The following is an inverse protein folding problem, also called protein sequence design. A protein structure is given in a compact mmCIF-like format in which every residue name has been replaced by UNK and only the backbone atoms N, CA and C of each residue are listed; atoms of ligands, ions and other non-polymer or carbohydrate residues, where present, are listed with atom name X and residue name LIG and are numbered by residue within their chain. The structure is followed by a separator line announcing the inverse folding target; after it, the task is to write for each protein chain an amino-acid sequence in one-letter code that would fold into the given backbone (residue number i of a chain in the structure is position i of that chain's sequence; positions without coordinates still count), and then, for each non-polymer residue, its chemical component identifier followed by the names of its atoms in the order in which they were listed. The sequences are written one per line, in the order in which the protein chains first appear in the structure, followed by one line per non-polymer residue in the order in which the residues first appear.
data_IF_940705099873
#
_entry.id   IF_940705099873
#
_cell.length_a   1.000
_cell.length_b   1.000
_cell.length_c   1.000
_cell.angle_alpha   90.00
_cell.angle_beta   90.00
_cell.angle_gamma   90.00
#
_symmetry.space_group_name_H-M   'P 1'
#
loop_
_entity.id
_entity.type
_entity.pdbx_description
1 polymer ?
#
# COMPACT_ATOMS: atom_id res chain seq x y z
N UNK A 1 44.15 -23.50 -42.39
CA UNK A 1 44.29 -22.43 -41.01
C UNK A 1 43.11 -21.61 -41.18
N UNK A 2 42.29 -20.85 -42.55
CA UNK A 2 41.61 -20.17 -42.09
C UNK A 2 39.98 -20.56 -41.35
N UNK A 3 39.85 -21.64 -42.11
CA UNK A 3 38.64 -22.53 -41.50
C UNK A 3 38.70 -22.75 -40.10
N UNK A 4 39.62 -23.14 -39.36
CA UNK A 4 39.59 -23.33 -37.55
C UNK A 4 39.79 -21.87 -36.80
N UNK A 5 40.51 -20.70 -37.34
CA UNK A 5 40.46 -19.67 -36.95
C UNK A 5 38.75 -18.83 -36.76
N UNK A 6 37.86 -19.18 -38.21
CA UNK A 6 36.49 -19.38 -37.80
C UNK A 6 35.61 -19.25 -36.83
N UNK A 7 36.38 -20.75 -36.83
CA UNK A 7 35.25 -21.51 -35.54
C UNK A 7 35.60 -20.98 -34.29
N UNK A 8 36.59 -20.89 -33.94
CA UNK A 8 37.48 -20.51 -32.83
C UNK A 8 36.94 -18.64 -32.45
N UNK A 9 36.72 -17.88 -33.71
CA UNK A 9 36.12 -16.82 -33.48
C UNK A 9 34.15 -16.82 -32.67
N UNK A 10 33.90 -17.83 -33.57
CA UNK A 10 32.58 -17.74 -33.87
C UNK A 10 32.19 -18.48 -31.96
N UNK A 11 32.85 -19.14 -31.51
CA UNK A 11 32.86 -20.11 -30.26
C UNK A 11 33.44 -18.79 -29.09
N UNK A 12 33.99 -17.84 -29.50
CA UNK A 12 34.42 -16.61 -28.65
C UNK A 12 33.72 -16.16 -28.28
N UNK A 13 32.72 -15.34 -29.63
CA UNK A 13 31.49 -14.98 -29.93
C UNK A 13 30.28 -15.08 -28.79
N UNK A 14 30.27 -16.36 -28.85
CA UNK A 14 29.04 -16.78 -28.40
C UNK A 14 29.27 -17.14 -27.05
N UNK A 15 30.44 -17.41 -26.55
CA UNK A 15 30.92 -17.13 -24.73
C UNK A 15 30.44 -15.88 -24.48
N UNK A 16 31.50 -14.94 -25.11
CA UNK A 16 31.32 -13.30 -24.66
C UNK A 16 29.48 -12.85 -24.97
N UNK A 17 28.59 -13.59 -25.41
CA UNK A 17 27.02 -13.43 -25.58
C UNK A 17 26.34 -14.30 -24.53
N UNK A 18 26.87 -15.27 -23.92
CA UNK A 18 26.08 -15.95 -23.06
C UNK A 18 26.53 -15.12 -21.17
N UNK A 19 27.87 -14.75 -21.45
CA UNK A 19 28.55 -13.82 -20.13
C UNK A 19 27.24 -12.76 -20.24
N UNK A 20 27.06 -11.76 -21.23
CA UNK A 20 26.71 -10.96 -21.48
C UNK A 20 25.00 -11.07 -20.92
N UNK A 21 24.59 -12.48 -20.97
CA UNK A 21 22.97 -12.46 -20.78
C UNK A 21 22.86 -12.74 -19.16
N UNK A 22 23.76 -13.27 -18.80
CA UNK A 22 23.70 -13.70 -17.38
C UNK A 22 23.84 -12.27 -16.26
N UNK A 23 24.56 -11.13 -16.89
CA UNK A 23 24.16 -10.29 -16.61
C UNK A 23 22.54 -9.82 -15.61
N UNK A 24 22.25 -11.06 -14.53
CA UNK A 24 21.02 -10.89 -13.98
C UNK A 24 20.62 -9.01 -13.30
N UNK A 25 20.05 -8.34 -13.31
CA UNK A 25 19.72 -7.53 -12.61
C UNK A 25 19.07 -8.39 -11.32
N UNK A 26 20.39 -8.69 -10.55
CA UNK A 26 19.96 -8.82 -9.06
C UNK A 26 19.74 -7.77 -8.44
N UNK A 27 18.58 -7.39 -8.13
CA UNK A 27 18.00 -6.64 -6.92
C UNK A 27 19.05 -6.81 -5.61
N UNK A 28 19.70 -5.99 -5.42
CA UNK A 28 20.81 -6.11 -4.29
C UNK A 28 19.67 -5.27 -2.93
N UNK A 29 18.66 -6.67 -2.28
CA UNK A 29 18.30 -6.60 -1.76
C UNK A 29 18.61 -7.33 -0.35
N UNK A 30 19.50 -6.47 -0.26
CA UNK A 30 20.30 -7.18 1.45
C UNK A 30 19.28 -7.28 1.94
N UNK A 31 18.36 -8.07 2.73
CA UNK A 31 17.89 -8.47 3.64
C UNK A 31 18.14 -8.10 5.22
N UNK A 32 18.43 -7.02 5.66
CA UNK A 32 19.14 -6.44 6.83
C UNK A 32 18.66 -7.11 7.99
N UNK A 33 17.43 -7.63 7.92
CA UNK A 33 16.86 -8.08 8.95
C UNK A 33 15.93 -7.00 9.96
N UNK A 34 16.14 -6.17 9.42
CA UNK A 34 15.31 -5.14 10.30
C UNK A 34 13.96 -4.33 9.97
N UNK A 35 13.71 -5.46 8.54
CA UNK A 35 12.08 -4.82 7.63
C UNK A 35 11.51 -6.54 7.65
N UNK A 36 11.03 -6.92 8.67
CA UNK A 36 10.08 -7.63 8.54
C UNK A 36 8.95 -7.73 7.88
N UNK A 37 8.32 -7.79 7.19
CA UNK A 37 7.21 -7.29 6.81
C UNK A 37 6.04 -8.29 7.03
N UNK A 38 6.97 -9.40 7.44
CA UNK A 38 5.43 -10.74 8.04
C UNK A 38 5.56 -10.36 10.42
N UNK A 39 4.28 -10.71 9.88
CA UNK A 39 4.30 -10.62 11.95
C UNK A 39 2.84 -11.76 11.66
N UNK A 40 3.52 -12.52 12.81
CA UNK A 40 2.98 -13.93 13.51
C UNK A 40 2.31 -13.39 14.16
N UNK A 41 0.95 -12.66 14.40
CA UNK A 41 0.31 -11.73 15.47
C UNK A 41 -0.92 -11.06 14.33
N UNK A 42 -2.29 -10.54 14.94
CA UNK A 42 -3.39 -10.03 14.50
C UNK A 42 -2.68 -8.70 14.13
N UNK A 43 -3.57 -8.37 13.19
CA UNK A 43 -3.40 -6.60 13.16
C UNK A 43 -3.49 -5.78 14.52
N UNK A 44 -4.42 -5.86 15.11
CA UNK A 44 -4.63 -5.57 16.26
C UNK A 44 -3.35 -5.81 17.35
N UNK A 45 -2.81 -7.14 17.91
CA UNK A 45 -1.60 -7.02 17.94
C UNK A 45 -0.12 -5.78 17.42
N UNK A 46 0.03 -6.04 15.87
CA UNK A 46 0.76 -5.64 15.68
C UNK A 46 0.64 -3.63 16.35
N UNK A 47 -0.82 -3.86 15.87
CA UNK A 47 -0.56 -2.25 15.74
C UNK A 47 -0.22 -1.78 17.71
N UNK A 48 -0.54 -2.88 18.56
CA UNK A 48 0.10 -2.37 20.19
C UNK A 48 1.56 -2.13 20.47
N UNK A 49 2.42 -2.91 19.22
CA UNK A 49 3.67 -3.16 19.21
C UNK A 49 4.00 -1.61 18.87
N UNK A 50 3.56 -0.82 17.87
CA UNK A 50 4.32 -0.08 17.05
C UNK A 50 3.03 1.39 17.70
N UNK A 51 3.44 1.72 19.03
CA UNK A 51 2.35 2.24 19.02
C UNK A 51 3.05 4.03 18.47
N UNK A 52 4.12 4.29 18.05
CA UNK A 52 4.44 5.23 17.47
C UNK A 52 3.77 5.94 16.00
N UNK A 53 3.27 4.41 15.23
CA UNK A 53 2.46 4.82 14.43
C UNK A 53 1.31 4.65 14.32
N UNK A 54 0.57 3.75 15.58
CA UNK A 54 -0.79 2.86 15.36
C UNK A 54 -1.59 3.47 16.68
N UNK A 55 -1.14 3.99 17.23
CA UNK A 55 -1.91 3.92 19.32
C UNK A 55 -3.03 5.09 19.03
N UNK A 56 -2.73 6.23 17.80
CA UNK A 56 -4.91 6.68 17.62
C UNK A 56 -5.49 5.93 17.08
N UNK A 57 -4.90 5.42 16.04
CA UNK A 57 -6.02 4.43 15.10
C UNK A 57 -6.85 2.87 16.31
N UNK A 58 -5.67 2.76 17.22
CA UNK A 58 -6.60 1.92 18.40
C UNK A 58 -7.14 2.35 19.19
N UNK A 59 -7.24 3.85 18.86
CA UNK A 59 -8.01 4.70 20.18
C UNK A 59 -9.43 4.75 19.40
N UNK A 60 -9.40 5.22 17.91
CA UNK A 60 -10.73 5.03 17.10
C UNK A 60 -11.51 3.83 16.90
N UNK A 61 -10.51 2.35 16.94
CA UNK A 61 -10.99 0.96 16.39
C UNK A 61 -11.34 0.76 17.79
N UNK A 62 -11.17 1.22 18.98
CA UNK A 62 -12.03 0.56 20.55
C UNK A 62 -13.16 1.71 20.54
N UNK A 63 -12.96 2.58 20.33
CA UNK A 63 -14.51 3.72 20.71
C UNK A 63 -15.57 3.19 19.45
N UNK A 64 -14.89 2.75 18.12
CA UNK A 64 -16.16 2.43 17.23
C UNK A 64 -16.64 0.77 17.20
N UNK A 65 -16.27 0.02 18.30
CA UNK A 65 -16.53 -1.04 18.60
C UNK A 65 -15.50 -1.98 17.17
N UNK A 66 -14.64 -1.53 16.88
CA UNK A 66 -14.15 -2.37 15.97
C UNK A 66 -12.52 -3.21 16.28
N UNK A 67 -12.75 -3.68 17.37
CA UNK A 67 -11.66 -4.74 17.88
C UNK A 67 -11.80 -5.60 17.20
N UNK A 68 -12.67 -6.45 17.01
CA UNK A 68 -12.94 -7.74 16.77
C UNK A 68 -12.69 -7.89 15.25
N UNK A 69 -12.48 -6.55 14.03
CA UNK A 69 -12.31 -6.34 13.03
C UNK A 69 -10.81 -6.72 12.59
N UNK A 70 -9.87 -6.44 13.63
CA UNK A 70 -8.81 -6.34 13.45
C UNK A 70 -7.79 -7.28 14.12
N UNK A 71 -8.86 -8.37 15.25
CA UNK A 71 -8.89 -9.30 15.57
C UNK A 71 -9.10 -10.71 14.51
N UNK A 72 -10.16 -10.39 12.93
CA UNK A 72 -10.15 -11.54 12.89
C UNK A 72 -11.57 -12.14 12.88
N UNK A 73 -12.24 -11.20 14.25
CA UNK A 73 -13.09 -12.04 14.59
C UNK A 73 -14.51 -11.38 14.59
N UNK A 74 -14.97 -10.57 13.24
CA UNK A 74 -15.79 -9.83 12.48
C UNK A 74 -16.82 -10.09 11.93
N UNK A 75 -18.10 -9.76 11.43
CA UNK A 75 -18.53 -9.98 10.48
C UNK A 75 -17.94 -9.68 8.81
N UNK A 76 -16.76 -8.80 8.88
CA UNK A 76 -16.73 -8.15 7.65
C UNK A 76 -15.14 -9.44 7.33
N UNK A 77 -14.85 -10.55 8.14
CA UNK A 77 -14.07 -11.61 7.71
C UNK A 77 -12.90 -11.64 8.15
N UNK A 78 -12.11 -12.63 7.76
CA UNK A 78 -10.66 -12.70 8.54
C UNK A 78 -9.81 -12.53 6.80
N UNK A 79 -8.68 -12.08 6.80
CA UNK A 79 -7.96 -11.91 6.06
C UNK A 79 -8.31 -11.17 4.69
N UNK A 80 -7.96 -9.65 5.12
CA UNK A 80 -8.56 -8.68 4.53
C UNK A 80 -7.51 -7.64 4.54
N UNK A 81 -7.33 -6.90 3.78
CA UNK A 81 -6.55 -5.52 3.27
C UNK A 81 -7.03 -4.22 4.12
N UNK A 82 -6.01 -3.87 4.86
CA UNK A 82 -6.15 -2.63 5.37
C UNK A 82 -5.87 -1.70 5.07
N UNK A 83 -6.17 -0.06 4.29
CA UNK A 83 -5.35 0.54 4.00
C UNK A 83 -5.20 1.90 5.69
N UNK A 84 -4.52 1.71 6.33
CA UNK A 84 -4.48 2.30 7.48
C UNK A 84 -3.68 3.77 7.39
N UNK A 85 -4.45 4.66 8.53
CA UNK A 85 -3.77 6.48 8.84
C UNK A 85 -3.15 5.92 10.49
N UNK A 86 -1.82 6.65 9.46
CA UNK A 86 -1.26 6.71 11.07
C UNK A 86 -1.24 7.32 11.88
N UNK A 87 -0.83 7.81 12.80
CA UNK A 87 -0.97 8.92 14.19
C UNK A 87 -0.64 10.46 13.33
N UNK A 88 0.52 10.60 12.36
CA UNK A 88 0.61 11.50 12.06
C UNK A 88 -0.69 12.10 11.08
N UNK A 89 -1.22 11.10 10.70
CA UNK A 89 -2.36 11.41 9.49
C UNK A 89 -3.54 11.97 10.46
N UNK A 90 -3.78 10.70 11.54
CA UNK A 90 -4.99 11.36 12.30
C UNK A 90 -4.71 12.31 12.83
N UNK A 91 -3.51 13.13 13.76
CA UNK A 91 -3.33 14.01 13.74
C UNK A 91 -3.53 15.62 13.23
N UNK A 92 -2.34 15.53 11.73
CA UNK A 92 -3.13 16.37 10.95
C UNK A 92 -5.30 16.47 10.81
N UNK A 93 -5.57 15.43 10.97
CA UNK A 93 -7.14 15.72 10.91
C UNK A 93 -7.41 16.11 12.18
N UNK A 94 -6.95 15.88 13.27
CA UNK A 94 -7.28 16.81 14.94
C UNK A 94 -7.16 17.70 14.38
N UNK A 95 -6.33 18.55 13.94
CA UNK A 95 -5.55 19.96 13.53
C UNK A 95 -6.27 20.83 12.91
N UNK A 96 -6.74 19.92 11.71
CA UNK A 96 -7.26 20.75 10.75
C UNK A 96 -9.15 21.01 11.11
N UNK A 97 -9.44 20.05 12.14
CA UNK A 97 -10.45 20.74 12.59
C UNK A 97 -11.17 20.96 13.59
N UNK A 98 -9.78 21.22 14.28
CA UNK A 98 -9.96 22.32 15.59
C UNK A 98 -10.34 21.05 16.76
N UNK A 99 -9.89 19.94 16.58
CA UNK A 99 -10.01 18.61 17.77
C UNK A 99 -8.91 19.10 19.00
N UNK A 100 -9.03 18.39 20.32
CA UNK A 100 -7.46 18.55 20.55
C UNK A 100 -7.13 17.02 20.69
N UNK A 101 -8.16 15.73 21.09
CA UNK A 101 -7.44 14.47 20.55
C UNK A 101 -8.69 13.28 20.26
N UNK A 102 -7.83 12.64 19.84
CA UNK A 102 -8.59 11.56 19.03
C UNK A 102 -9.71 10.95 19.62
N UNK A 103 -10.85 11.17 20.79
CA UNK A 103 -11.43 11.05 21.82
C UNK A 103 -12.72 12.22 21.26
N UNK A 104 -12.67 13.21 20.51
CA UNK A 104 -13.40 14.50 20.17
C UNK A 104 -13.82 13.69 19.06
N UNK A 105 -13.29 12.73 18.36
CA UNK A 105 -14.21 12.27 16.72
C UNK A 105 -15.14 11.70 17.29
N UNK A 106 -16.15 12.13 16.54
CA UNK A 106 -17.32 11.13 16.94
C UNK A 106 -17.30 9.72 16.39
N UNK A 107 -18.05 9.04 17.47
CA UNK A 107 -17.74 7.42 17.10
C UNK A 107 -17.82 7.26 15.59
N UNK A 108 -19.41 7.20 14.90
CA UNK A 108 -19.92 6.94 13.85
C UNK A 108 -18.51 7.66 12.66
N UNK A 109 -17.77 8.49 12.77
CA UNK A 109 -16.95 8.77 12.38
C UNK A 109 -15.55 7.97 12.12
N UNK A 110 -15.55 7.53 13.61
CA UNK A 110 -14.28 6.82 13.63
C UNK A 110 -14.89 5.56 13.11
N UNK A 111 -15.88 5.15 13.01
CA UNK A 111 -16.23 3.91 12.40
C UNK A 111 -15.98 3.86 11.04
N UNK A 112 -16.46 5.01 10.31
CA UNK A 112 -16.87 5.13 8.64
C UNK A 112 -15.02 5.36 8.38
N UNK A 113 -14.43 5.97 9.20
CA UNK A 113 -13.00 6.35 8.42
C UNK A 113 -12.30 5.28 8.23
N UNK A 114 -12.70 3.88 9.57
CA UNK A 114 -11.79 3.06 9.55
C UNK A 114 -12.56 1.96 8.82
N UNK A 115 -13.69 1.83 8.55
CA UNK A 115 -14.18 0.88 7.34
C UNK A 115 -13.95 1.35 5.84
N UNK A 116 -13.59 2.79 5.54
CA UNK A 116 -13.00 3.00 4.19
C UNK A 116 -11.94 2.71 4.24
N UNK A 117 -10.85 2.61 5.06
CA UNK A 117 -9.88 1.37 4.50
C UNK A 117 -9.93 0.17 4.40
N UNK A 118 -10.78 -0.86 4.88
CA UNK A 118 -10.92 -2.28 4.66
C UNK A 118 -11.24 -2.52 3.29
N UNK A 119 -10.82 -3.36 2.65
CA UNK A 119 -11.01 -4.32 1.44
C UNK A 119 -11.01 -5.78 1.83
N UNK A 120 -12.57 -6.30 1.75
CA UNK A 120 -12.74 -7.77 2.19
C UNK A 120 -11.95 -8.59 1.07
N UNK A 121 -10.48 -8.41 0.93
CA UNK A 121 -9.65 -9.35 0.30
C UNK A 121 -8.22 -8.34 0.51
N UNK A 122 -7.23 -10.54 0.67
CA UNK A 122 -5.78 -10.00 1.03
C UNK A 122 -5.77 -9.54 -0.76
N UNK A 123 -4.79 -8.48 -0.59
CA UNK A 123 -3.76 -7.99 -1.37
C UNK A 123 -2.92 -7.71 -1.14
N UNK A 124 -1.87 -7.94 -1.39
CA UNK A 124 -0.28 -7.51 -1.28
C UNK A 124 -0.04 -6.39 -2.47
N UNK A 125 1.04 -5.70 -2.96
CA UNK A 125 1.96 -4.48 -3.82
C UNK A 125 1.35 -5.14 -4.99
N UNK A 126 1.92 -6.53 -5.18
CA UNK A 126 1.74 -7.12 -6.53
C UNK A 126 0.06 -7.25 -7.36
N UNK A 127 -0.22 -7.82 -6.51
CA UNK A 127 -1.58 -8.11 -6.57
C UNK A 127 -2.60 -6.97 -7.58
N UNK A 128 -2.13 -5.80 -7.09
CA UNK A 128 -3.15 -4.28 -7.48
C UNK A 128 -2.50 -4.29 -9.36
N UNK A 129 -3.67 -4.12 -9.81
CA UNK A 129 -3.33 -4.18 -11.30
C UNK A 129 -2.50 -2.64 -11.41
N UNK A 130 -2.21 -2.45 -12.59
CA UNK A 130 -1.36 -1.39 -13.06
C UNK A 130 -1.98 -0.19 -14.05
N UNK A 131 -1.75 0.76 -13.59
CA UNK A 131 -2.81 2.35 -14.08
C UNK A 131 -1.91 3.34 -13.61
N UNK A 132 -2.57 4.09 -14.44
CA UNK A 132 -1.97 5.35 -14.71
C UNK A 132 -2.94 6.96 -14.55
N UNK A 133 -2.38 7.69 -13.15
CA UNK A 133 -3.55 8.65 -12.68
C UNK A 133 -4.51 9.51 -13.87
N UNK A 134 -5.31 9.95 -13.65
CA UNK A 134 -5.96 10.95 -15.10
C UNK A 134 -5.02 11.80 -15.22
N UNK A 135 -5.32 12.53 -16.61
CA UNK A 135 -4.84 13.30 -17.19
C UNK A 135 -5.82 15.17 -16.88
N UNK A 136 -6.77 14.55 -17.14
CA UNK A 136 -7.94 15.48 -16.92
C UNK A 136 -8.40 15.60 -15.74
N UNK A 137 -8.72 16.72 -15.01
CA UNK A 137 -8.80 16.92 -13.89
C UNK A 137 -10.64 16.95 -13.55
N UNK A 138 -11.17 16.69 -14.42
CA UNK A 138 -12.95 16.59 -14.21
C UNK A 138 -12.99 15.08 -13.53
N UNK A 139 -12.11 14.02 -14.51
CA UNK A 139 -12.12 12.69 -14.12
C UNK A 139 -11.21 12.04 -13.33
N UNK A 140 -11.67 11.90 -12.29
CA UNK A 140 -10.61 11.62 -10.82
C UNK A 140 -9.76 9.90 -11.53
N UNK A 141 -11.06 8.80 -12.23
CA UNK A 141 -10.06 7.68 -12.52
C UNK A 141 -9.50 8.13 -14.18
N UNK A 142 -8.18 7.80 -14.13
CA UNK A 142 -7.56 7.15 -14.82
C UNK A 142 -7.56 5.90 -16.15
N UNK A 143 -6.36 5.41 -16.55
CA UNK A 143 -6.10 4.28 -17.36
C UNK A 143 -5.74 3.07 -15.78
N UNK A 144 -6.41 1.64 -16.66
CA UNK A 144 -6.26 0.65 -15.70
C UNK A 144 -6.65 0.98 -14.53
N UNK A 145 -5.92 -0.21 -13.30
CA UNK A 145 -6.60 -0.54 -12.01
C UNK A 145 -7.92 -1.08 -11.87
N UNK A 146 -8.04 -0.78 -11.00
CA UNK A 146 -9.30 -1.55 -10.75
C UNK A 146 -10.55 -1.12 -9.53
N UNK A 147 -11.96 -1.08 -9.91
CA UNK A 147 -12.59 -0.45 -8.95
C UNK A 147 -13.08 -1.50 -7.50
N UNK A 148 -13.08 -0.75 -6.37
CA UNK A 148 -12.88 -1.51 -5.33
C UNK A 148 -14.09 -1.30 -4.21
N UNK A 149 -15.64 -1.85 -3.76
CA UNK A 149 -15.93 -1.57 -2.49
C UNK A 149 -15.46 -1.72 -1.07
N UNK A 150 -15.17 -0.74 -0.62
CA UNK A 150 -14.55 -1.22 0.95
C UNK A 150 -15.69 -1.36 1.76
N UNK A 151 -15.35 -1.68 3.08
CA UNK A 151 -15.96 -2.42 3.77
C UNK A 151 -17.17 -1.40 4.45
N UNK A 152 -17.44 -0.11 4.56
CA UNK A 152 -18.47 1.21 4.71
C UNK A 152 -19.20 1.15 3.43
N UNK A 153 -19.30 0.10 2.19
CA UNK A 153 -19.55 0.93 1.17
C UNK A 153 -19.33 1.83 0.00
N UNK A 154 -18.16 1.94 0.82
CA UNK A 154 -17.33 3.61 -0.06
C UNK A 154 -16.63 2.71 -1.82
N UNK A 155 -16.89 3.55 -2.69
CA UNK A 155 -16.12 2.91 -3.67
C UNK A 155 -14.27 3.64 -3.85
N UNK A 156 -13.51 3.10 -4.21
CA UNK A 156 -12.41 3.59 -4.75
C UNK A 156 -11.89 2.99 -5.73
N UNK A 157 -11.13 3.80 -6.48
CA UNK A 157 -10.54 3.17 -7.81
C UNK A 157 -9.04 3.37 -7.66
N UNK A 158 -8.41 1.41 -6.96
CA UNK A 158 -7.06 1.65 -6.47
C UNK A 158 -5.94 0.79 -7.99
N UNK A 159 -5.26 1.75 -7.97
CA UNK A 159 -4.19 1.37 -8.98
C UNK A 159 -2.51 0.78 -8.62
N UNK A 160 -1.78 0.67 -9.47
CA UNK A 160 0.20 0.53 -9.07
C UNK A 160 0.35 0.82 -10.07
N UNK A 161 1.57 1.91 -9.92
CA UNK A 161 2.18 2.74 -10.50
C UNK A 161 3.25 2.49 -9.79
N UNK A 162 4.68 2.27 -11.11
CA UNK A 162 5.96 2.66 -11.00
C UNK A 162 6.55 4.06 -11.06
N UNK A 163 7.04 4.68 -10.05
CA UNK A 163 7.45 6.38 -10.69
C UNK A 163 8.47 6.30 -11.36
N UNK A 164 8.59 7.65 -12.15
CA UNK A 164 9.97 7.66 -12.45
C UNK A 164 11.09 7.65 -11.07
N UNK A 165 12.49 7.72 -11.73
CA UNK A 165 13.36 7.84 -10.79
C UNK A 165 14.75 8.75 -11.75
N UNK A 166 14.71 10.05 -10.94
CA UNK A 166 15.82 10.96 -11.85
C UNK A 166 15.58 11.41 -13.24
N UNK A 167 14.01 11.39 -13.53
CA UNK A 167 12.94 11.29 -14.43
C UNK A 167 12.99 10.58 -15.98
N UNK A 168 13.58 9.05 -15.50
CA UNK A 168 13.44 8.26 -16.02
C UNK A 168 12.55 7.49 -16.04
N UNK A 169 11.05 7.30 -16.62
CA UNK A 169 10.32 6.46 -16.52
C UNK A 169 10.06 5.08 -16.34
N UNK A 170 9.45 4.62 -15.33
CA UNK A 170 9.69 3.04 -14.56
C UNK A 170 10.68 2.75 -13.91
N UNK A 171 11.67 3.43 -13.39
CA UNK A 171 12.77 3.13 -12.67
C UNK A 171 13.02 2.91 -11.26
N UNK A 172 11.96 4.03 -10.70
CA UNK A 172 11.96 4.21 -9.26
C UNK A 172 10.32 3.41 -8.44
N UNK A 173 10.04 3.52 -7.58
CA UNK A 173 9.71 1.95 -6.64
C UNK A 173 8.34 2.28 -7.25
N UNK A 174 7.57 1.41 -6.98
CA UNK A 174 6.18 0.78 -7.37
C UNK A 174 5.71 1.33 -6.24
N UNK A 175 4.52 1.92 -6.17
CA UNK A 175 3.79 2.45 -5.26
C UNK A 175 2.03 2.39 -5.16
N UNK A 176 1.32 1.90 -4.21
CA UNK A 176 -0.63 1.89 -4.71
C UNK A 176 -0.91 3.25 -4.05
N UNK A 177 -2.14 3.75 -5.61
CA UNK A 177 -2.80 4.74 -5.11
C UNK A 177 -4.50 4.24 -4.92
N UNK A 178 -4.99 5.04 -4.26
CA UNK A 178 -6.43 4.89 -3.87
C UNK A 178 -6.68 6.40 -4.36
N UNK A 179 -8.00 6.43 -5.04
CA UNK A 179 -8.54 7.71 -5.77
C UNK A 179 -10.01 7.41 -5.30
N UNK A 180 -10.75 8.18 -4.29
CA UNK A 180 -11.84 8.16 -4.28
C UNK A 180 -12.93 9.08 -5.54
N UNK A 181 -13.58 8.82 -6.35
CA UNK A 181 -14.31 8.87 -7.44
C UNK A 181 -15.56 10.19 -6.66
N UNK A 182 -15.85 10.00 -5.22
CA UNK A 182 -16.57 10.93 -5.19
C UNK A 182 -16.03 12.13 -4.41
N UNK A 183 -15.13 12.34 -3.64
CA UNK A 183 -14.06 13.51 -3.20
C UNK A 183 -13.14 13.86 -4.03
N UNK A 184 -12.34 13.28 -5.13
CA UNK A 184 -11.71 13.38 -6.48
C UNK A 184 -10.72 13.57 -5.80
N UNK A 185 -10.24 12.74 -4.35
CA UNK A 185 -8.91 12.88 -4.05
C UNK A 185 -8.49 11.50 -4.13
N UNK A 186 -7.00 11.89 -4.64
CA UNK A 186 -5.77 10.66 -4.78
C UNK A 186 -5.07 10.63 -2.99
N UNK A 187 -5.11 9.29 -3.05
CA UNK A 187 -4.19 9.20 -1.87
C UNK A 187 -2.77 8.16 -1.97
N UNK A 188 -1.63 7.89 -1.30
CA UNK A 188 -0.91 6.82 -1.92
C UNK A 188 -0.63 6.52 -0.31
N UNK A 189 0.03 5.22 -0.74
CA UNK A 189 0.70 4.11 0.28
C UNK A 189 2.15 4.82 0.61
N UNK A 190 2.39 4.64 1.75
CA UNK A 190 3.89 5.16 2.57
C UNK A 190 4.79 3.77 2.97
N UNK A 191 3.82 2.84 3.11
CA UNK A 191 4.42 1.63 3.11
C UNK A 191 3.63 0.44 2.95
N UNK A 192 3.62 -0.46 2.18
CA UNK A 192 3.26 -1.43 1.73
C UNK A 192 3.71 -3.13 2.46
N UNK A 193 2.89 -4.20 1.84
CA UNK A 193 2.73 -5.33 2.36
C UNK A 193 3.40 -5.58 4.21
N UNK A 194 2.69 -5.25 4.85
CA UNK A 194 3.10 -5.84 6.09
C UNK A 194 1.94 -6.55 6.59
N UNK A 195 2.22 -7.79 6.76
CA UNK A 195 1.68 -9.30 6.50
C UNK A 195 1.24 -9.24 7.70
N UNK A 196 0.15 -9.71 8.26
CA UNK A 196 0.12 -10.25 9.48
C UNK A 196 -1.19 -11.60 9.63
N UNK A 197 -1.38 -12.39 11.03
CA UNK A 197 -2.30 -13.21 10.49
C UNK A 197 -3.92 -13.22 10.07
N UNK A 198 -4.26 -11.78 10.31
CA UNK A 198 -5.54 -11.41 9.83
C UNK A 198 -5.72 -10.82 8.70
N UNK A 199 -4.32 -10.38 8.00
CA UNK A 199 -4.56 -9.79 6.27
C UNK A 199 -3.60 -8.56 6.70
N UNK A 200 -3.44 -7.75 5.45
CA UNK A 200 -2.49 -7.20 4.96
C UNK A 200 -2.26 -5.57 5.48
N UNK A 201 -1.58 -5.25 5.87
CA UNK A 201 -1.35 -3.62 6.13
C UNK A 201 -0.65 -2.73 5.32
N UNK A 202 -2.09 -1.59 4.71
CA UNK A 202 -0.76 -0.79 4.06
C UNK A 202 -0.74 0.35 4.59
N UNK A 203 -0.36 1.17 5.10
CA UNK A 203 0.22 2.33 6.10
C UNK A 203 0.05 3.54 4.92
N UNK A 204 -1.16 4.68 4.94
CA UNK A 204 -1.59 5.53 4.20
C UNK A 204 -0.24 6.70 3.90
N UNK A 205 0.11 7.57 3.30
CA UNK A 205 1.38 8.42 3.60
C UNK A 205 0.73 9.67 3.89
N UNK A 206 1.45 10.36 4.61
CA UNK A 206 2.04 11.65 5.78
C UNK A 206 0.83 12.26 5.36
N UNK A 207 0.73 12.84 3.57
CA UNK A 207 -0.49 13.89 3.36
C UNK A 207 -2.19 13.11 3.36
N UNK A 208 -1.92 11.48 3.23
CA UNK A 208 -3.58 11.43 3.58
C UNK A 208 -4.71 12.19 4.35
N UNK A 209 -5.72 12.21 4.00
CA UNK A 209 -6.57 13.07 5.16
C UNK A 209 -7.70 12.39 5.50
N UNK A 210 -8.17 11.64 6.32
CA UNK A 210 -9.31 10.83 6.69
C UNK A 210 -10.94 11.35 6.04
N UNK A 211 -11.01 12.79 5.36
CA UNK A 211 -12.37 12.88 4.71
C UNK A 211 -11.42 12.48 3.28
N UNK A 212 -10.86 12.16 3.04
CA UNK A 212 -10.41 11.94 1.17
C UNK A 212 -10.62 10.79 0.92
N UNK A 213 -11.69 9.81 1.90
CA UNK A 213 -11.91 8.60 1.23
C UNK A 213 -13.87 8.75 1.35
#
# INVERSE_FOLDING_TARGET
MQHQMKKIRLLFAAFVATLLATSCTQYNFEDTGLANGKHEKSMWDYFGEDSYNWDSLRVMAKRADLIPLFQGNSAYGKDFTFFGPTNHTIRRYLKKNSLEKVSDIPINDCKTFILNGVLRKHMMLDDFKRGTKSTDVSTPIGKGGEMFTMASGRQLWIYSFQEPYNNVPGTGPVQIYLVSPTTTRTSHVGSCNIETQTGVVHALDYYFNLNDF
#
